data_IF_550703402674
#
_entry.id   IF_550703402674
#
_cell.length_a   1.000
_cell.length_b   1.000
_cell.length_c   1.000
_cell.angle_alpha   90.00
_cell.angle_beta   90.00
_cell.angle_gamma   90.00
#
_symmetry.space_group_name_H-M   'P 1'
#
loop_
_entity.id
_entity.type
_entity.pdbx_description
1 polymer ?
#
# COMPACT_ATOMS: atom_id res chain seq x y z
N UNK A 1 21.20 17.27 -13.79
CA UNK A 1 20.57 17.62 -12.75
C UNK A 1 18.89 17.26 -13.67
N UNK A 2 18.93 16.32 -14.15
CA UNK A 2 17.29 15.87 -14.50
C UNK A 2 16.87 14.38 -13.55
N UNK A 3 17.64 13.63 -13.28
CA UNK A 3 17.34 12.01 -12.77
C UNK A 3 16.27 12.51 -11.46
N UNK A 4 16.11 13.15 -10.67
CA UNK A 4 14.92 13.54 -9.91
C UNK A 4 13.92 13.20 -10.51
N UNK A 5 13.91 14.29 -11.24
CA UNK A 5 12.72 14.42 -12.26
C UNK A 5 12.55 13.04 -13.23
N UNK A 6 13.46 12.13 -13.47
CA UNK A 6 12.67 11.31 -13.97
C UNK A 6 12.28 10.20 -13.37
N UNK A 7 12.87 9.89 -12.05
CA UNK A 7 11.84 9.54 -10.77
C UNK A 7 10.66 9.61 -10.29
N UNK A 8 10.33 11.23 -10.49
CA UNK A 8 9.14 12.05 -9.74
C UNK A 8 7.82 11.33 -11.04
N UNK A 9 8.77 11.51 -12.31
CA UNK A 9 7.65 10.70 -13.40
C UNK A 9 7.61 9.76 -13.63
N UNK A 10 8.20 8.86 -13.04
CA UNK A 10 8.30 7.21 -13.13
C UNK A 10 7.47 7.22 -11.95
N UNK A 11 7.34 7.50 -10.85
CA UNK A 11 6.59 7.30 -9.01
C UNK A 11 4.93 7.62 -9.72
N UNK A 12 5.00 8.89 -10.42
CA UNK A 12 3.66 9.73 -10.71
C UNK A 12 2.81 8.49 -11.92
N UNK A 13 3.35 7.77 -12.69
CA UNK A 13 2.93 7.20 -13.90
C UNK A 13 2.60 5.64 -12.92
N UNK A 14 3.68 5.01 -12.19
CA UNK A 14 3.12 3.86 -11.17
C UNK A 14 2.31 4.18 -11.16
N UNK A 15 2.46 5.29 -9.66
CA UNK A 15 1.33 5.67 -8.91
C UNK A 15 -0.36 5.92 -9.80
N UNK A 16 -0.15 6.46 -11.06
CA UNK A 16 -1.57 6.34 -11.70
C UNK A 16 -1.99 4.72 -12.11
N UNK A 17 -0.79 4.00 -12.50
CA UNK A 17 -1.08 2.72 -12.96
C UNK A 17 -1.57 1.75 -11.89
N UNK A 18 -1.45 1.84 -10.67
CA UNK A 18 -1.58 1.32 -9.40
C UNK A 18 -3.00 1.32 -9.06
N UNK A 19 -3.42 2.51 -8.97
CA UNK A 19 -5.08 3.28 -8.97
C UNK A 19 -5.46 2.60 -9.43
N UNK A 20 -5.51 2.80 -10.90
CA UNK A 20 -5.91 1.71 -12.44
C UNK A 20 -6.03 0.70 -12.30
N UNK A 21 -5.19 -0.19 -11.34
CA UNK A 21 -5.05 -1.54 -11.18
C UNK A 21 -5.77 -2.11 -10.29
N UNK A 22 -5.77 -1.29 -8.81
CA UNK A 22 -6.77 -1.56 -7.82
C UNK A 22 -8.31 -1.12 -7.98
N UNK A 23 -8.41 -0.02 -8.76
CA UNK A 23 -10.01 0.34 -9.03
C UNK A 23 -10.59 -1.16 -10.32
N UNK A 24 -9.79 -1.48 -11.06
CA UNK A 24 -10.23 -2.54 -11.93
C UNK A 24 -10.40 -3.52 -10.72
N UNK A 25 -9.33 -3.58 -10.41
CA UNK A 25 -9.77 -5.06 -9.33
C UNK A 25 -11.02 -5.33 -8.16
N UNK A 26 -11.27 -3.91 -7.69
CA UNK A 26 -11.99 -3.94 -7.30
C UNK A 26 -13.47 -3.80 -8.27
N UNK A 27 -13.29 -3.64 -9.47
CA UNK A 27 -14.94 -3.73 -10.33
C UNK A 27 -15.26 -5.15 -10.60
N UNK A 28 -13.94 -5.96 -10.74
CA UNK A 28 -14.12 -7.49 -11.28
C UNK A 28 -14.88 -7.95 -9.79
N UNK A 29 -14.43 -7.58 -8.57
CA UNK A 29 -15.31 -8.07 -7.51
C UNK A 29 -16.54 -8.08 -7.56
N UNK A 30 -16.98 -6.35 -7.83
CA UNK A 30 -18.40 -6.23 -8.11
C UNK A 30 -18.97 -6.46 -8.98
N UNK A 31 -18.62 -6.68 -10.66
CA UNK A 31 -19.08 -7.87 -11.49
C UNK A 31 -19.99 -9.14 -10.87
N UNK A 32 -18.59 -10.10 -10.44
CA UNK A 32 -18.80 -11.17 -9.66
C UNK A 32 -20.18 -11.31 -8.58
N UNK A 33 -19.75 -10.27 -7.63
CA UNK A 33 -21.02 -9.98 -6.73
C UNK A 33 -22.29 -10.12 -7.26
N UNK A 34 -22.50 -9.02 -8.62
CA UNK A 34 -23.57 -8.81 -9.23
C UNK A 34 -24.13 -10.52 -10.21
N UNK A 35 -23.20 -10.96 -11.06
CA UNK A 35 -23.53 -12.25 -11.55
C UNK A 35 -23.96 -13.53 -10.06
N UNK A 36 -24.00 -13.12 -9.03
CA UNK A 36 -23.93 -14.00 -7.92
C UNK A 36 -25.61 -13.43 -7.67
N UNK A 37 -25.63 -12.35 -7.70
CA UNK A 37 -27.05 -12.24 -6.36
C UNK A 37 -28.20 -12.29 -8.23
N UNK A 38 -27.86 -12.10 -9.41
CA UNK A 38 -28.33 -12.27 -10.23
C UNK A 38 -29.04 -13.73 -10.11
N UNK A 39 -27.69 -15.05 -10.34
CA UNK A 39 -28.40 -16.24 -10.47
C UNK A 39 -29.10 -16.98 -9.47
N UNK A 40 -28.92 -16.96 -8.29
CA UNK A 40 -29.73 -16.88 -6.67
C UNK A 40 -30.88 -16.48 -7.26
N UNK A 41 -31.74 -15.28 -7.57
CA UNK A 41 -32.22 -14.97 -8.18
C UNK A 41 -33.38 -15.39 -9.16
N UNK A 42 -32.50 -16.45 -9.62
CA UNK A 42 -33.25 -17.14 -10.64
C UNK A 42 -33.23 -18.97 -10.35
N UNK A 43 -32.83 -19.09 -9.16
CA UNK A 43 -33.10 -20.60 -9.06
C UNK A 43 -32.12 -21.71 -9.35
N UNK A 44 -31.17 -21.27 -9.92
CA UNK A 44 -30.41 -21.68 -10.68
C UNK A 44 -28.92 -22.83 -9.70
N UNK A 45 -29.45 -23.90 -8.79
CA UNK A 45 -28.79 -24.49 -7.49
C UNK A 45 -27.56 -25.33 -7.91
N UNK A 46 -27.21 -24.71 -8.83
CA UNK A 46 -25.76 -25.63 -9.75
C UNK A 46 -24.92 -24.65 -10.15
N UNK A 47 -24.72 -23.22 -9.20
CA UNK A 47 -23.48 -22.00 -9.95
C UNK A 47 -22.51 -22.57 -9.27
N UNK A 48 -21.72 -23.11 -10.21
CA UNK A 48 -19.98 -23.50 -9.74
C UNK A 48 -19.42 -21.71 -9.87
N UNK A 49 -19.26 -20.63 -8.70
CA UNK A 49 -18.84 -19.42 -8.97
C UNK A 49 -17.39 -19.45 -9.59
N UNK A 50 -17.46 -18.84 -11.02
CA UNK A 50 -16.63 -18.93 -12.11
C UNK A 50 -15.10 -18.22 -10.83
N UNK A 51 -13.19 -18.89 -11.09
CA UNK A 51 -12.33 -17.86 -10.24
C UNK A 51 -12.56 -16.64 -10.93
N UNK A 52 -12.49 -15.93 -9.79
CA UNK A 52 -11.73 -14.33 -9.85
C UNK A 52 -10.86 -14.11 -11.27
N UNK A 53 -10.22 -15.12 -11.36
CA UNK A 53 -9.04 -15.16 -12.47
C UNK A 53 -9.42 -15.02 -14.01
N UNK A 54 -10.95 -15.62 -14.20
CA UNK A 54 -11.32 -16.13 -15.36
C UNK A 54 -11.72 -14.36 -15.76
N UNK A 55 -12.27 -13.07 -15.09
CA UNK A 55 -12.74 -11.75 -15.40
C UNK A 55 -11.26 -11.21 -16.53
N UNK A 56 -11.59 -10.85 -17.61
CA UNK A 56 -10.94 -10.02 -18.28
C UNK A 56 -10.29 -8.41 -17.38
N UNK A 57 -11.44 -8.32 -16.66
CA UNK A 57 -11.07 -6.85 -16.03
C UNK A 57 -9.89 -6.89 -15.06
N UNK A 58 -10.04 -7.69 -14.41
CA UNK A 58 -9.21 -8.58 -12.58
C UNK A 58 -8.09 -8.76 -13.58
N UNK A 59 -7.73 -9.72 -14.38
CA UNK A 59 -6.51 -9.70 -15.12
C UNK A 59 -5.90 -8.79 -15.76
N UNK A 60 -6.26 -8.01 -15.89
CA UNK A 60 -6.02 -6.81 -16.81
C UNK A 60 -5.16 -5.10 -15.30
N UNK A 61 -6.44 -5.37 -14.06
CA UNK A 61 -6.11 -4.78 -12.88
C UNK A 61 -4.75 -5.27 -12.13
N UNK A 62 -4.60 -6.76 -12.22
CA UNK A 62 -3.49 -7.33 -11.25
C UNK A 62 -2.26 -6.69 -12.48
N UNK A 63 -2.39 -6.75 -13.72
CA UNK A 63 -1.29 -6.42 -14.42
C UNK A 63 -0.89 -5.19 -14.10
N UNK A 64 -1.96 -4.15 -14.48
CA UNK A 64 -1.69 -2.63 -14.37
C UNK A 64 -1.27 -2.40 -12.48
N UNK A 65 -1.64 -3.28 -11.60
CA UNK A 65 -1.14 -3.25 -10.39
C UNK A 65 0.68 -3.52 -9.78
N UNK A 66 0.96 -4.72 -11.02
CA UNK A 66 2.14 -5.30 -10.42
C UNK A 66 3.07 -4.30 -11.52
N UNK A 67 2.56 -3.71 -12.89
CA UNK A 67 4.09 -2.95 -13.26
C UNK A 67 3.80 -1.60 -12.59
N UNK A 68 2.93 -0.85 -12.14
CA UNK A 68 2.68 0.09 -11.42
C UNK A 68 3.86 -0.19 -10.14
N UNK A 69 3.80 -1.15 -9.67
CA UNK A 69 4.34 -1.20 -8.69
C UNK A 69 5.96 -1.22 -8.37
N UNK A 70 6.16 -2.10 -10.20
CA UNK A 70 7.34 -2.26 -10.05
C UNK A 70 8.20 -0.50 -10.84
N UNK A 71 7.59 0.37 -11.54
CA UNK A 71 7.90 1.52 -11.94
C UNK A 71 7.99 2.27 -10.55
N UNK A 72 6.95 1.99 -9.08
CA UNK A 72 7.46 2.95 -8.42
C UNK A 72 8.51 2.53 -7.42
N UNK A 73 9.05 1.38 -7.45
CA UNK A 73 10.22 0.37 -7.04
C UNK A 73 11.23 1.25 -7.71
N UNK A 74 11.10 1.36 -9.40
CA UNK A 74 12.46 1.91 -9.86
C UNK A 74 12.29 3.15 -9.39
N UNK A 75 11.45 4.21 -9.04
CA UNK A 75 11.50 5.51 -8.96
C UNK A 75 12.70 5.90 -7.49
N UNK A 76 12.33 4.55 -6.77
CA UNK A 76 13.45 4.74 -5.51
C UNK A 76 14.58 5.52 -5.53
N UNK A 77 15.02 4.47 -6.65
CA UNK A 77 16.53 5.10 -7.21
C UNK A 77 17.05 6.31 -7.69
N UNK A 78 16.06 7.31 -7.98
CA UNK A 78 15.95 8.34 -8.78
C UNK A 78 15.67 9.62 -7.98
N UNK A 79 14.98 9.17 -7.26
CA UNK A 79 14.30 10.54 -6.31
C UNK A 79 14.06 10.20 -4.31
N UNK A 80 14.19 11.54 -4.20
CA UNK A 80 14.11 11.18 -2.51
C UNK A 80 12.62 10.90 -2.07
N UNK A 81 12.94 9.94 -1.24
CA UNK A 81 11.51 8.83 -0.58
C UNK A 81 10.20 9.82 0.01
N UNK A 82 10.65 11.06 0.61
CA UNK A 82 9.92 12.20 0.90
C UNK A 82 8.71 12.98 -0.29
N UNK A 83 9.69 13.29 -1.24
CA UNK A 83 9.27 13.49 -2.23
C UNK A 83 8.75 12.76 -2.96
N UNK A 84 8.76 11.32 -3.59
CA UNK A 84 8.40 9.77 -3.79
C UNK A 84 6.50 10.26 -2.65
N UNK A 85 6.81 10.41 -1.72
CA UNK A 85 5.63 10.07 -0.96
C UNK A 85 4.44 10.79 -0.75
N UNK A 86 4.93 11.93 -1.28
CA UNK A 86 3.79 13.17 -1.61
C UNK A 86 3.61 13.16 -3.04
N UNK A 87 4.08 12.83 -4.27
CA UNK A 87 3.93 12.34 -4.55
C UNK A 87 2.66 11.38 -5.10
N UNK A 88 2.98 10.22 -4.48
CA UNK A 88 1.91 9.31 -4.39
C UNK A 88 0.06 9.97 -4.17
N UNK A 89 0.25 11.00 -3.33
CA UNK A 89 -1.12 11.91 -3.51
C UNK A 89 -2.23 12.13 -4.80
N UNK A 90 -1.10 11.96 -5.78
CA UNK A 90 -1.72 11.96 -6.95
C UNK A 90 -2.91 10.46 -7.27
N UNK A 91 -2.83 9.69 -6.54
CA UNK A 91 -3.76 8.97 -6.18
C UNK A 91 -5.30 9.41 -5.94
N UNK A 92 -5.50 10.23 -5.41
CA UNK A 92 -6.50 11.15 -5.09
C UNK A 92 -7.57 11.62 -6.47
N UNK A 93 -6.49 12.47 -7.81
CA UNK A 93 -6.74 12.26 -8.58
C UNK A 93 -7.16 11.66 -9.40
N UNK A 94 -6.88 10.48 -9.35
CA UNK A 94 -6.52 9.41 -10.79
C UNK A 94 -8.19 8.73 -10.48
N UNK A 95 -8.02 8.55 -8.46
CA UNK A 95 -9.39 7.86 -7.80
C UNK A 95 -10.64 8.35 -8.80
N UNK A 96 -10.75 9.82 -8.26
CA UNK A 96 -11.72 10.74 -9.33
C UNK A 96 -12.01 10.85 -10.39
N UNK A 97 -10.83 10.57 -11.29
CA UNK A 97 -10.91 10.26 -12.69
C UNK A 97 -12.02 9.04 -13.19
N UNK A 98 -11.41 8.41 -12.15
CA UNK A 98 -11.62 6.77 -12.51
C UNK A 98 -13.40 6.81 -11.86
N UNK A 99 -13.57 7.23 -10.94
CA UNK A 99 -14.96 6.93 -10.49
C UNK A 99 -16.10 8.41 -11.50
N UNK A 100 -15.40 9.11 -12.10
CA UNK A 100 -15.95 9.42 -12.78
C UNK A 100 -16.17 9.03 -14.44
N UNK A 101 -15.46 8.55 -14.92
CA UNK A 101 -15.33 7.69 -16.27
C UNK A 101 -15.57 6.29 -15.99
N UNK A 102 -15.06 5.55 -15.65
CA UNK A 102 -15.43 4.18 -15.41
C UNK A 102 -16.92 3.90 -14.72
N UNK A 103 -17.12 4.25 -13.60
CA UNK A 103 -18.18 4.18 -12.72
C UNK A 103 -19.29 5.08 -12.70
N UNK A 104 -19.22 5.82 -13.87
CA UNK A 104 -20.24 7.20 -14.13
C UNK A 104 -20.76 7.61 -12.97
N UNK A 105 -20.16 7.50 -11.46
CA UNK A 105 -20.57 8.54 -10.26
C UNK A 105 -20.93 9.92 -10.21
N UNK A 106 -21.48 10.44 -9.79
CA UNK A 106 -21.55 12.10 -9.47
C UNK A 106 -20.62 12.04 -7.77
N UNK A 107 -19.32 13.20 -8.36
CA UNK A 107 -18.73 13.38 -7.08
C UNK A 107 -18.77 14.15 -6.35
N UNK A 108 -18.76 13.94 -5.43
CA UNK A 108 -19.30 15.41 -4.21
C UNK A 108 -18.19 16.59 -4.62
N UNK A 109 -18.93 17.73 -4.11
CA UNK A 109 -17.67 18.99 -4.67
C UNK A 109 -17.36 19.30 -3.38
N UNK A 110 -17.37 18.51 -2.46
CA UNK A 110 -16.10 18.40 -1.08
C UNK A 110 -14.44 18.16 -1.73
N UNK A 111 -15.32 16.46 -2.26
CA UNK A 111 -13.97 16.00 -2.19
C UNK A 111 -12.92 16.53 -3.65
N UNK A 112 -13.87 16.97 -4.59
CA UNK A 112 -12.94 18.39 -5.85
C UNK A 112 -11.98 19.06 -5.30
N UNK A 113 -12.71 19.89 -3.95
CA UNK A 113 -11.57 20.87 -3.38
C UNK A 113 -11.22 20.52 -2.49
N UNK A 114 -11.34 19.12 -1.66
CA UNK A 114 -9.81 18.43 -0.82
C UNK A 114 -9.09 18.22 -2.12
N UNK A 115 -9.49 17.55 -3.15
CA UNK A 115 -8.44 17.20 -3.98
C UNK A 115 -7.25 18.36 -4.63
N UNK A 116 -8.06 19.62 -5.19
CA UNK A 116 -7.92 21.13 -5.25
C UNK A 116 -6.59 21.39 -4.03
N UNK A 117 -6.39 21.35 -3.33
CA UNK A 117 -5.36 21.54 -1.85
C UNK A 117 -4.71 20.64 -2.01
N UNK A 118 -4.88 19.45 -1.95
CA UNK A 118 -3.79 18.34 -2.15
C UNK A 118 -3.05 18.56 -3.14
N UNK A 119 -3.30 18.62 -4.63
CA UNK A 119 -2.45 19.21 -5.56
C UNK A 119 -1.65 20.63 -5.96
N UNK A 120 -2.62 21.27 -5.20
CA UNK A 120 -1.45 22.88 -4.62
C UNK A 120 -0.75 22.39 -3.66
N UNK A 121 -1.08 21.84 -2.78
CA UNK A 121 0.20 21.50 -1.65
C UNK A 121 1.14 20.48 -2.65
N UNK A 122 1.26 19.90 -3.36
CA UNK A 122 2.19 19.31 -4.33
C UNK A 122 2.97 19.68 -4.68
N UNK A 123 2.36 20.80 -5.87
CA UNK A 123 3.29 22.17 -6.40
C UNK A 123 4.05 22.98 -5.38
N UNK A 124 3.77 22.94 -4.41
CA UNK A 124 4.77 23.80 -3.44
C UNK A 124 5.95 22.74 -2.88
N UNK A 125 5.05 21.32 -3.02
CA UNK A 125 6.34 20.60 -2.54
C UNK A 125 7.61 19.99 -3.59
N UNK A 126 7.28 20.15 -4.62
CA UNK A 126 7.38 19.91 -5.68
C UNK A 126 8.89 20.99 -6.01
N UNK A 127 8.30 22.30 -5.94
CA UNK A 127 9.48 23.18 -6.26
C UNK A 127 10.15 23.76 -5.18
N UNK A 128 9.85 23.57 -3.81
CA UNK A 128 10.96 23.90 -2.69
C UNK A 128 11.12 22.72 -2.15
N UNK A 129 10.61 21.87 -2.41
CA UNK A 129 11.32 20.24 -2.06
C UNK A 129 12.83 20.12 -1.66
N UNK A 130 13.59 19.31 -1.10
CA UNK A 130 15.28 18.73 -1.54
C UNK A 130 15.00 17.85 -2.55
N UNK A 131 15.91 18.66 -3.40
CA UNK A 131 15.90 17.76 -4.67
C UNK A 131 16.85 16.71 -4.83
N UNK A 132 17.65 17.01 -3.82
CA UNK A 132 19.14 15.92 -3.31
C UNK A 132 19.07 14.76 -3.53
N UNK A 133 18.91 14.07 -4.23
CA UNK A 133 18.97 12.19 -3.88
C UNK A 133 20.33 11.54 -4.02
N UNK A 134 20.91 11.59 -2.90
CA UNK A 134 22.46 11.01 -2.90
C UNK A 134 22.32 9.69 -3.58
N UNK A 135 23.32 8.82 -4.35
CA UNK A 135 23.17 7.68 -4.65
C UNK A 135 24.50 7.37 -3.50
N UNK A 136 23.84 6.70 -2.55
CA UNK A 136 24.74 5.60 -1.31
C UNK A 136 25.61 4.51 -2.25
N UNK A 137 26.66 4.55 -2.07
CA UNK A 137 27.33 3.08 -2.20
C UNK A 137 27.01 1.98 -1.37
N UNK A 138 27.32 0.95 -1.55
CA UNK A 138 27.14 -0.67 -0.50
C UNK A 138 27.68 -0.11 0.47
N UNK A 139 29.08 0.28 0.45
CA UNK A 139 30.11 0.51 1.91
C UNK A 139 29.37 1.57 2.66
N UNK A 140 28.99 2.71 1.89
CA UNK A 140 28.20 3.71 2.55
C UNK A 140 26.69 3.14 3.68
N UNK A 141 25.67 2.84 2.85
CA UNK A 141 24.88 1.81 3.58
C UNK A 141 25.20 0.93 4.30
N UNK A 142 25.79 0.15 4.50
CA UNK A 142 26.35 -0.36 5.46
C UNK A 142 27.09 0.34 6.53
N UNK A 143 27.82 1.00 6.55
CA UNK A 143 27.95 2.11 7.63
C UNK A 143 27.12 2.62 8.46
N UNK A 144 26.00 2.94 7.62
CA UNK A 144 24.52 3.21 8.21
C UNK A 144 23.97 3.16 8.75
N UNK A 145 23.97 1.40 8.25
CA UNK A 145 22.95 0.41 9.24
C UNK A 145 23.66 -0.01 10.11
N UNK A 146 25.09 0.00 10.56
CA UNK A 146 25.94 -0.40 11.33
C UNK A 146 26.06 0.60 12.61
N UNK A 147 25.28 1.87 12.35
CA UNK A 147 25.18 3.14 13.25
C UNK A 147 24.57 2.75 14.28
N UNK A 148 24.96 3.18 15.57
CA UNK A 148 24.08 2.88 16.69
C UNK A 148 22.63 3.67 16.77
N UNK A 149 22.63 5.08 16.17
CA UNK A 149 21.08 5.53 16.33
C UNK A 149 20.26 4.41 15.46
N UNK A 150 20.90 4.06 14.27
CA UNK A 150 19.92 3.27 13.27
C UNK A 150 19.68 1.80 14.23
N UNK A 151 20.30 1.62 14.93
CA UNK A 151 20.06 -0.02 15.33
C UNK A 151 18.82 0.60 16.30
N UNK A 152 19.29 1.63 17.48
CA UNK A 152 18.03 1.87 18.38
C UNK A 152 16.79 1.97 17.89
N UNK A 153 17.02 2.80 16.75
CA UNK A 153 15.78 3.56 15.97
C UNK A 153 15.32 1.61 15.51
N UNK A 154 15.54 0.94 14.70
CA UNK A 154 15.12 -0.44 15.25
C UNK A 154 14.82 -1.51 16.02
N UNK A 155 15.47 -0.97 17.37
CA UNK A 155 14.84 -1.76 18.64
C UNK A 155 13.47 -1.26 18.60
N UNK A 156 13.26 -0.25 18.50
CA UNK A 156 11.98 0.70 19.34
C UNK A 156 11.14 0.17 18.03
N UNK A 157 10.99 0.05 16.56
CA UNK A 157 10.38 -0.33 16.15
C UNK A 157 10.16 -1.52 16.36
N UNK A 158 10.77 -2.76 16.23
CA UNK A 158 10.73 -3.78 17.20
C UNK A 158 9.98 -3.98 18.19
N UNK A 159 10.14 -3.24 18.96
CA UNK A 159 9.22 -3.03 20.74
C UNK A 159 8.17 -2.51 20.55
N UNK A 160 7.77 -1.60 19.44
CA UNK A 160 6.64 -1.09 19.22
C UNK A 160 5.59 -1.94 18.49
N UNK A 161 6.22 -2.92 17.57
CA UNK A 161 5.34 -4.31 17.05
C UNK A 161 5.33 -5.01 17.87
N UNK A 162 6.29 -5.60 18.81
CA UNK A 162 6.12 -6.28 19.76
C UNK A 162 4.65 -6.03 20.30
N UNK A 163 4.65 -4.95 21.76
CA UNK A 163 3.95 -4.24 22.15
C UNK A 163 2.32 -4.37 21.88
N UNK A 164 2.35 -3.32 19.86
CA UNK A 164 1.14 -3.95 19.53
C UNK A 164 0.28 -5.21 19.21
N UNK A 165 1.57 -6.26 18.79
CA UNK A 165 0.77 -7.79 18.71
C UNK A 165 0.81 -8.38 20.01
N UNK A 166 0.65 -8.22 21.07
CA UNK A 166 0.80 -8.44 22.54
C UNK A 166 -0.60 -7.85 22.54
N UNK A 167 -1.14 -6.58 22.56
CA UNK A 167 -2.18 -5.62 22.62
C UNK A 167 -3.22 -6.06 21.61
N UNK A 168 -2.95 -6.49 20.44
CA UNK A 168 -4.06 -6.94 19.77
C UNK A 168 -4.30 -8.64 19.72
N UNK A 169 -3.50 -9.58 20.28
CA UNK A 169 -4.00 -10.81 21.21
C UNK A 169 -4.46 -10.54 22.53
N UNK A 170 -4.26 -10.32 23.49
CA UNK A 170 -4.92 -9.72 24.43
C UNK A 170 -6.35 -9.07 24.49
N UNK A 171 -6.35 -7.89 23.43
CA UNK A 171 -7.83 -7.64 22.42
C UNK A 171 -8.85 -9.17 22.08
N UNK A 172 -8.12 -9.73 21.16
CA UNK A 172 -8.90 -11.00 20.68
C UNK A 172 -9.49 -11.60 22.22
N UNK A 173 -8.71 -12.21 23.10
CA UNK A 173 -9.22 -13.11 23.98
C UNK A 173 -10.10 -12.36 24.86
N UNK A 174 -9.86 -10.76 24.72
CA UNK A 174 -11.03 -10.37 26.06
C UNK A 174 -12.46 -10.48 24.99
N UNK A 175 -12.36 -10.16 24.33
CA UNK A 175 -13.92 -9.60 23.56
C UNK A 175 -14.53 -11.09 23.03
N UNK A 176 -13.74 -12.15 22.77
CA UNK A 176 -14.44 -13.62 22.97
C UNK A 176 -14.98 -13.70 24.21
N UNK A 177 -14.60 -13.45 25.47
CA UNK A 177 -14.87 -13.42 26.72
C UNK A 177 -16.09 -12.67 27.46
N UNK A 178 -15.91 -11.31 26.94
CA UNK A 178 -16.69 -10.28 27.49
C UNK A 178 -18.02 -9.91 26.74
N UNK A 179 -19.03 -10.07 27.46
CA UNK A 179 -20.61 -9.32 27.31
C UNK A 179 -20.84 -8.02 26.95
N UNK A 180 -20.90 -7.20 26.14
CA UNK A 180 -21.11 -6.39 25.76
C UNK A 180 -20.74 -4.90 26.28
N UNK A 181 -20.87 -4.34 27.43
CA UNK A 181 -20.08 -3.14 27.82
C UNK A 181 -18.49 -2.87 27.73
N UNK A 182 -17.62 -4.00 28.14
CA UNK A 182 -16.34 -3.80 27.73
C UNK A 182 -15.75 -3.21 26.38
N UNK A 183 -16.20 -3.98 25.78
CA UNK A 183 -16.05 -4.24 24.25
C UNK A 183 -15.89 -3.24 23.45
N UNK A 184 -16.45 -2.30 23.65
CA UNK A 184 -16.22 -1.01 23.14
C UNK A 184 -15.30 -0.32 22.63
N UNK A 185 -13.86 -0.43 23.83
CA UNK A 185 -12.69 0.71 23.52
C UNK A 185 -11.86 -0.49 22.56
N UNK A 186 -11.82 -1.55 22.98
CA UNK A 186 -11.07 -2.72 21.88
C UNK A 186 -11.50 -2.70 20.68
N UNK A 187 -12.59 -2.72 20.37
CA UNK A 187 -13.37 -2.56 18.51
C UNK A 187 -12.59 -1.27 18.48
N UNK A 188 -12.33 -0.65 19.05
CA UNK A 188 -11.86 0.71 17.90
C UNK A 188 -9.98 0.59 18.57
N UNK A 189 -9.40 -0.11 19.45
CA UNK A 189 -8.32 0.07 19.51
C UNK A 189 -7.43 -1.30 18.33
N UNK A 190 -8.14 -2.55 17.99
CA UNK A 190 -8.11 -3.20 17.39
C UNK A 190 -7.35 -2.98 16.13
N UNK A 191 -8.33 -2.01 15.40
CA UNK A 191 -8.07 -1.99 13.86
C UNK A 191 -7.02 -0.70 13.64
N UNK A 192 -6.70 0.29 14.83
CA UNK A 192 -5.34 0.88 15.04
C UNK A 192 -3.94 0.30 15.34
N UNK A 193 -4.36 -0.89 16.17
CA UNK A 193 -2.78 -1.54 16.13
C UNK A 193 -2.64 -2.40 14.73
N UNK A 194 -4.01 -3.07 14.92
CA UNK A 194 -3.25 -3.84 12.86
C UNK A 194 -2.84 -2.44 12.45
N UNK A 195 -2.83 -1.16 12.00
CA UNK A 195 -2.46 -0.12 11.46
C UNK A 195 -1.15 0.26 11.65
N UNK A 196 -1.46 0.34 13.10
CA UNK A 196 0.55 0.40 13.52
C UNK A 196 1.64 -0.58 13.04
N UNK A 197 0.96 -1.89 13.39
CA UNK A 197 1.75 -3.23 13.03
C UNK A 197 2.44 -3.12 11.43
N UNK A 198 1.18 -3.00 10.91
CA UNK A 198 1.21 -2.72 9.29
C UNK A 198 2.22 -1.42 8.65
N UNK A 199 1.75 -0.37 9.44
CA UNK A 199 2.74 0.80 8.94
C UNK A 199 4.37 0.79 9.42
N UNK A 200 4.68 0.30 10.47
CA UNK A 200 5.53 -0.32 11.04
C UNK A 200 6.27 -1.33 9.83
N UNK A 201 5.98 -2.32 9.01
CA UNK A 201 6.60 -3.06 8.99
C UNK A 201 6.62 -2.67 7.02
N UNK A 202 5.74 -2.19 6.77
CA UNK A 202 5.82 -0.98 5.74
C UNK A 202 6.63 -0.16 5.26
N UNK A 203 6.89 0.65 6.72
CA UNK A 203 8.47 1.34 6.92
C UNK A 203 9.43 0.62 6.85
N UNK A 204 9.69 -0.16 6.75
CA UNK A 204 11.25 -1.30 6.56
C UNK A 204 10.69 -1.78 5.25
N UNK A 205 9.83 -2.16 4.70
CA UNK A 205 9.68 -2.87 3.62
C UNK A 205 10.30 -1.47 2.49
N UNK A 206 10.02 -0.20 2.63
CA UNK A 206 10.53 1.06 1.65
C UNK A 206 11.66 1.07 2.27
N UNK A 207 12.75 1.07 3.23
CA UNK A 207 13.84 1.38 3.30
C UNK A 207 14.93 0.15 2.88
N UNK A 208 14.02 -0.86 3.04
CA UNK A 208 15.01 -2.29 2.22
C UNK A 208 14.57 -2.08 0.78
N UNK A 209 13.54 -1.50 0.06
CA UNK A 209 13.24 -1.45 -1.38
C UNK A 209 14.34 -0.05 -1.82
N UNK A 210 14.46 1.12 -1.49
CA UNK A 210 15.14 2.04 -1.43
C UNK A 210 16.90 1.75 -0.92
N UNK A 211 17.26 0.61 0.00
CA UNK A 211 18.69 0.38 -0.45
C UNK A 211 18.77 -0.44 -1.49
N UNK A 212 18.09 -1.50 -2.12
CA UNK A 212 18.16 -2.08 -3.17
C UNK A 212 18.00 -1.61 -4.83
N UNK A 213 16.66 -0.94 -4.74
CA UNK A 213 17.26 0.43 -5.83
C UNK A 213 18.14 0.88 -6.09
N UNK A 214 18.79 1.72 -5.04
CA UNK A 214 20.17 2.30 -4.63
C UNK A 214 21.16 1.20 -5.94
N UNK A 215 21.50 0.33 -5.38
CA UNK A 215 22.69 -0.86 -5.34
C UNK A 215 22.04 -1.35 -6.72
N UNK A 216 20.68 -1.87 -7.33
CA UNK A 216 20.58 -1.87 -8.70
C UNK A 216 21.01 -1.15 -10.07
N UNK A 217 20.83 0.51 -9.24
CA UNK A 217 21.35 1.45 -10.31
C UNK A 217 22.90 1.65 -10.57
N UNK A 218 23.59 1.35 -9.34
CA UNK A 218 24.88 1.08 -9.41
C UNK A 218 25.46 0.18 -10.20
N UNK A 219 24.70 -1.33 -10.32
CA UNK A 219 24.81 -2.19 -10.98
C UNK A 219 24.94 -1.96 -12.55
N UNK A 220 23.60 -1.54 -12.48
CA UNK A 220 23.45 -1.10 -13.80
C UNK A 220 24.26 -0.41 -14.84
N UNK A 221 24.95 0.70 -13.74
CA UNK A 221 25.84 2.04 -14.33
C UNK A 221 27.32 1.39 -14.57
N UNK A 222 27.48 0.41 -13.67
CA UNK A 222 29.10 0.01 -13.28
C UNK A 222 29.07 -1.44 -13.32
N UNK A 223 29.98 -1.98 -14.03
CA UNK A 223 29.69 -3.39 -14.08
C UNK A 223 30.88 -4.14 -12.67
N UNK A 224 29.93 -3.33 -11.76
CA UNK A 224 30.27 -4.18 -10.22
C UNK A 224 29.29 -5.70 -10.13
N UNK A 225 29.77 -6.87 -9.97
CA UNK A 225 29.17 -8.15 -9.41
C UNK A 225 28.06 -7.96 -8.61
N UNK A 226 27.07 -8.68 -8.94
CA UNK A 226 26.03 -8.80 -7.88
C UNK A 226 26.58 -9.89 -6.46
N UNK A 227 28.17 -10.35 -6.82
CA UNK A 227 28.10 -11.06 -5.60
C UNK A 227 28.56 -10.49 -4.07
N UNK A 228 27.88 -9.78 -3.42
CA UNK A 228 28.13 -8.98 -2.07
C UNK A 228 27.08 -10.31 -1.37
N UNK A 229 27.21 -10.86 -0.48
CA UNK A 229 26.40 -11.41 0.84
C UNK A 229 25.25 -10.62 1.26
N UNK A 230 25.44 -8.99 1.06
CA UNK A 230 24.39 -7.80 1.85
C UNK A 230 23.43 -7.86 0.84
N UNK A 231 23.78 -8.23 -0.71
CA UNK A 231 23.06 -7.71 -1.45
C UNK A 231 21.63 -8.96 -1.52
N UNK A 232 22.12 -10.02 -1.23
CA UNK A 232 21.28 -11.29 -1.42
C UNK A 232 20.66 -11.10 0.13
N UNK A 233 21.18 -10.79 1.19
CA UNK A 233 20.31 -10.53 2.18
C UNK A 233 19.29 -9.53 2.00
N UNK A 234 19.28 -8.37 1.32
CA UNK A 234 18.57 -7.09 1.08
C UNK A 234 17.74 -7.38 0.50
N UNK A 235 18.00 -8.43 -0.25
CA UNK A 235 17.01 -8.97 -1.33
C UNK A 235 15.86 -9.95 -0.74
N UNK A 236 16.28 -10.47 0.66
CA UNK A 236 15.41 -11.53 0.96
C UNK A 236 14.73 -11.43 1.80
N UNK A 237 15.36 -10.20 2.94
CA UNK A 237 14.44 -9.02 3.70
C UNK A 237 13.34 -8.88 2.77
N UNK A 238 13.64 -7.64 1.45
CA UNK A 238 12.72 -6.88 1.03
C UNK A 238 11.28 -7.96 0.48
N UNK A 239 11.86 -9.39 -0.17
CA UNK A 239 10.37 -10.01 -0.32
C UNK A 239 9.80 -11.00 0.97
N UNK A 240 10.51 -11.15 1.34
CA UNK A 240 9.91 -11.62 3.27
C UNK A 240 8.60 -10.30 4.19
N UNK A 241 9.84 -9.55 3.84
CA UNK A 241 8.83 -8.13 4.69
C UNK A 241 7.80 -7.56 3.26
N UNK A 242 7.81 -7.56 1.49
CA UNK A 242 6.69 -7.42 1.16
C UNK A 242 5.47 -8.77 1.23
N UNK A 243 5.63 -10.07 1.26
CA UNK A 243 5.44 -10.71 1.28
C UNK A 243 3.83 -11.23 2.13
N UNK A 244 4.85 -10.05 3.85
CA UNK A 244 3.93 -10.19 4.48
C UNK A 244 3.35 -9.44 4.25
N UNK A 245 3.49 -8.28 4.27
CA UNK A 245 3.09 -7.16 3.39
C UNK A 245 1.04 -7.02 2.91
N UNK A 246 1.85 -8.08 1.51
CA UNK A 246 0.64 -8.68 0.79
C UNK A 246 -0.55 -9.33 1.88
N UNK A 247 0.40 -10.40 2.69
CA UNK A 247 -0.88 -11.57 3.18
C UNK A 247 -1.53 -10.65 4.30
N UNK A 248 -0.84 -9.32 4.95
CA UNK A 248 -1.76 -8.47 5.42
C UNK A 248 -2.37 -7.67 4.47
N UNK A 249 -2.59 -7.33 3.23
CA UNK A 249 -3.46 -6.66 2.67
C UNK A 249 -4.45 -7.58 2.59
N UNK A 250 -3.86 -9.29 2.60
CA UNK A 250 -5.75 -9.39 2.05
C UNK A 250 -6.26 -9.41 3.62
N UNK A 251 -5.42 -10.19 4.85
CA UNK A 251 -6.38 -10.04 5.86
C UNK A 251 -6.83 -8.96 6.12
N UNK A 252 -6.36 -7.77 5.69
CA UNK A 252 -6.87 -6.27 5.89
C UNK A 252 -8.15 -6.23 5.51
N UNK A 253 -8.29 -6.60 4.36
CA UNK A 253 -9.46 -6.46 3.28
C UNK A 253 -11.17 -7.86 3.78
N UNK A 254 -10.54 -8.97 4.26
CA UNK A 254 -11.32 -9.75 5.31
C UNK A 254 -11.69 -9.46 6.72
N UNK A 255 -10.72 -8.72 7.21
CA UNK A 255 -11.31 -7.96 8.62
C UNK A 255 -12.36 -6.90 7.85
N UNK A 256 -12.29 -5.62 7.06
CA UNK A 256 -12.95 -4.77 6.72
C UNK A 256 -14.06 -5.65 6.09
N UNK A 257 -14.54 -7.20 5.68
CA UNK A 257 -15.87 -7.13 5.09
C UNK A 257 -16.51 -8.17 6.40
N UNK A 258 -15.54 -8.54 7.38
CA UNK A 258 -16.05 -9.01 8.63
C UNK A 258 -17.00 -7.85 9.91
N UNK A 259 -15.93 -6.76 9.62
CA UNK A 259 -16.41 -5.32 10.30
C UNK A 259 -17.56 -4.81 9.59
N UNK A 260 -17.53 -5.03 8.53
CA UNK A 260 -18.66 -4.41 7.31
C UNK A 260 -20.01 -5.12 7.91
N UNK A 261 -20.07 -6.76 7.88
CA UNK A 261 -20.93 -7.34 8.02
C UNK A 261 -21.57 -7.46 9.52
N UNK A 262 -21.02 -6.77 10.67
CA UNK A 262 -21.38 -5.87 11.58
C UNK A 262 -21.74 -4.97 11.66
N UNK A 263 -21.23 -4.08 10.89
CA UNK A 263 -21.62 -2.49 10.51
C UNK A 263 -22.61 -2.42 9.95
N UNK A 264 -22.96 -3.38 9.01
CA UNK A 264 -24.23 -3.54 8.39
C UNK A 264 -25.36 -4.32 8.55
N UNK A 265 -25.60 -4.47 9.69
CA UNK A 265 -26.42 -4.43 11.47
C UNK A 265 -26.80 -3.17 11.96
N UNK A 266 -25.78 -1.83 10.99
CA UNK A 266 -26.08 -0.68 11.85
C UNK A 266 -26.13 0.58 11.19
N UNK A 267 -25.15 0.55 9.74
CA UNK A 267 -25.10 1.94 9.15
C UNK A 267 -25.82 1.69 7.73
N UNK A 268 -26.56 1.96 7.30
CA UNK A 268 -26.94 2.27 6.46
C UNK A 268 -26.11 3.71 5.60
N UNK A 269 -25.49 3.82 4.44
CA UNK A 269 -24.90 4.75 3.56
C UNK A 269 -24.01 5.72 4.21
N UNK A 270 -23.26 5.55 3.64
CA UNK A 270 -22.05 7.36 3.22
C UNK A 270 -20.87 7.12 4.12
N UNK A 271 -20.42 6.37 3.91
CA UNK A 271 -18.53 6.38 4.45
C UNK A 271 -17.68 5.00 3.61
N UNK A 272 -17.10 5.61 2.37
CA UNK A 272 -15.93 4.63 2.33
C UNK A 272 -15.35 5.79 1.10
N UNK A 273 -14.00 6.35 2.00
CA UNK A 273 -12.79 6.86 1.11
C UNK A 273 -11.65 5.64 0.84
#
# INVERSE_FOLDING_TARGET
>A
MGDWVIGALINIVGSVAINFGTNLLKLGHDQREKLSTTNNNQGNDKFVPKSVMHFQTWRIGILFFAAGNCLNFMSFAYAAQSLLAALGSIQFVSNIAFAYFVLNKTISVKVMVATTFIVFGNIFLVSFGNHQSPVYTPEQLVAKYSNLVFVLYCMSLVFVVAFNQYLYRSGETIISDSAKHTGSHWRTLLPFSYAIVSGAIGSCSVLFAKSLSNMLRLTMSSRYQFHSWFTYSMLLLFLFTAGFWVIKLIAGTNLKRCSLDFCSCHCDNNFFF
#
